data_IF_937262287112
#
_entry.id   IF_937262287112
#
_cell.length_a   1.000
_cell.length_b   1.000
_cell.length_c   1.000
_cell.angle_alpha   90.00
_cell.angle_beta   90.00
_cell.angle_gamma   90.00
#
_symmetry.space_group_name_H-M   'P 1'
#
loop_
_entity.id
_entity.type
_entity.pdbx_description
1 polymer ?
#
# COMPACT_ATOMS: atom_id res chain seq x y z
N UNK A 1 20.02 -12.99 -27.25
CA UNK A 1 21.29 -13.76 -27.47
C UNK A 1 21.50 -15.16 -26.97
N UNK A 2 20.52 -15.80 -25.83
CA UNK A 2 20.32 -17.00 -25.09
C UNK A 2 19.32 -17.68 -25.42
N UNK A 3 18.71 -17.90 -26.59
CA UNK A 3 17.82 -18.79 -26.63
C UNK A 3 18.25 -19.20 -28.17
N UNK A 4 18.58 -20.18 -28.31
CA UNK A 4 19.40 -21.12 -29.70
C UNK A 4 19.76 -22.69 -29.75
N UNK A 5 19.91 -22.74 -28.07
CA UNK A 5 21.02 -24.57 -28.01
C UNK A 5 20.00 -24.80 -26.65
N UNK A 6 19.25 -25.58 -26.73
CA UNK A 6 18.65 -26.53 -25.80
C UNK A 6 18.63 -28.17 -26.72
N UNK A 7 18.93 -28.74 -26.02
CA UNK A 7 18.44 -30.19 -26.69
C UNK A 7 16.90 -30.36 -26.72
N UNK A 8 16.51 -31.30 -27.57
CA UNK A 8 14.39 -31.20 -27.28
C UNK A 8 14.28 -32.17 -26.57
N UNK A 9 15.25 -32.96 -25.56
CA UNK A 9 14.47 -33.98 -24.81
C UNK A 9 14.29 -33.19 -23.21
N UNK A 10 14.76 -31.93 -22.96
CA UNK A 10 14.86 -31.28 -21.54
C UNK A 10 13.56 -30.41 -21.55
N UNK A 11 12.53 -30.83 -20.46
CA UNK A 11 11.48 -29.69 -20.16
C UNK A 11 11.66 -28.41 -19.96
N UNK A 12 11.76 -27.34 -19.80
CA UNK A 12 11.54 -25.54 -19.93
C UNK A 12 11.79 -25.59 -18.48
N UNK A 13 10.62 -26.11 -17.77
CA UNK A 13 10.39 -26.31 -16.52
C UNK A 13 11.51 -26.39 -15.27
N UNK A 14 12.18 -27.32 -15.60
CA UNK A 14 13.50 -27.70 -15.28
C UNK A 14 14.70 -27.07 -15.35
N UNK A 15 15.01 -26.41 -16.27
CA UNK A 15 15.98 -25.37 -16.40
C UNK A 15 15.55 -24.17 -15.84
N UNK A 16 14.88 -23.90 -15.63
CA UNK A 16 13.92 -22.83 -14.97
C UNK A 16 13.94 -22.39 -13.61
N UNK A 17 14.04 -23.57 -12.82
CA UNK A 17 13.53 -24.10 -11.55
C UNK A 17 14.78 -24.44 -11.22
N UNK A 18 16.14 -25.15 -11.58
CA UNK A 18 17.55 -25.58 -11.67
C UNK A 18 18.00 -23.35 -11.67
N UNK A 19 17.89 -22.90 -12.72
CA UNK A 19 18.15 -21.22 -12.66
C UNK A 19 17.46 -20.54 -11.11
N UNK A 20 16.32 -20.80 -10.72
CA UNK A 20 15.91 -20.18 -9.74
C UNK A 20 16.50 -20.69 -8.66
N UNK A 21 16.93 -21.73 -8.44
CA UNK A 21 17.61 -22.18 -6.92
C UNK A 21 18.72 -22.13 -7.18
N UNK A 22 19.54 -21.86 -8.68
CA UNK A 22 20.91 -21.41 -8.43
C UNK A 22 21.24 -20.33 -8.40
N UNK A 23 20.36 -19.14 -8.64
CA UNK A 23 20.09 -17.79 -7.98
C UNK A 23 19.80 -17.04 -6.79
N UNK A 24 18.82 -18.41 -5.90
CA UNK A 24 19.07 -18.12 -4.45
C UNK A 24 19.93 -18.63 -3.97
N UNK A 25 20.60 -19.51 -4.27
CA UNK A 25 21.85 -20.19 -3.38
C UNK A 25 23.11 -18.79 -3.84
N UNK A 26 23.10 -18.74 -4.81
CA UNK A 26 24.28 -17.42 -5.25
C UNK A 26 24.44 -16.38 -4.67
N UNK A 27 22.89 -16.21 -4.00
CA UNK A 27 22.99 -14.82 -3.35
C UNK A 27 23.46 -14.16 -1.82
N UNK A 28 22.57 -16.04 -1.54
CA UNK A 28 22.87 -16.09 0.07
C UNK A 28 24.19 -16.68 0.57
N UNK A 29 24.20 -15.79 2.05
CA UNK A 29 25.97 -16.29 2.50
C UNK A 29 25.98 -17.92 3.30
N UNK A 30 27.48 -17.99 3.00
CA UNK A 30 27.38 -19.76 2.96
C UNK A 30 26.60 -20.31 4.42
N UNK A 31 26.86 -19.73 5.89
CA UNK A 31 25.80 -20.49 6.81
C UNK A 31 24.08 -20.47 6.45
N UNK A 32 23.81 -19.57 5.46
CA UNK A 32 21.84 -19.62 5.41
C UNK A 32 21.97 -21.21 4.36
N UNK A 33 22.89 -21.44 3.58
CA UNK A 33 22.75 -22.45 2.23
C UNK A 33 22.46 -23.84 2.90
N UNK A 34 23.10 -24.06 4.42
CA UNK A 34 23.14 -25.70 4.97
C UNK A 34 21.86 -25.47 5.67
N UNK A 35 20.66 -24.60 5.78
CA UNK A 35 19.70 -24.24 6.45
C UNK A 35 18.54 -25.18 5.46
N UNK A 36 18.65 -24.27 4.38
CA UNK A 36 17.73 -24.65 3.38
C UNK A 36 17.59 -25.73 2.80
N UNK A 37 18.85 -26.53 2.89
CA UNK A 37 18.72 -28.06 2.66
C UNK A 37 17.92 -29.23 3.08
N UNK A 38 17.80 -28.36 4.78
CA UNK A 38 17.28 -29.17 5.88
C UNK A 38 15.89 -29.16 6.26
N UNK A 39 15.20 -27.33 5.58
CA UNK A 39 13.77 -27.54 5.77
C UNK A 39 12.51 -27.79 4.65
N UNK A 40 13.14 -28.00 3.50
CA UNK A 40 12.05 -28.28 2.25
C UNK A 40 12.50 -29.22 1.49
N UNK A 41 11.21 -30.42 1.49
CA UNK A 41 11.44 -31.14 0.91
C UNK A 41 10.25 -31.06 -0.53
N UNK A 42 10.45 -31.44 -1.56
CA UNK A 42 10.00 -31.15 -3.10
C UNK A 42 9.43 -32.33 -3.03
N UNK A 43 7.84 -32.71 -2.96
CA UNK A 43 7.14 -33.97 -3.26
C UNK A 43 6.67 -33.66 -4.63
N UNK A 44 6.10 -34.61 -5.68
CA UNK A 44 5.55 -34.63 -6.28
C UNK A 44 3.92 -35.32 -6.43
N UNK A 45 2.42 -34.65 -6.73
CA UNK A 45 1.27 -34.96 -6.58
C UNK A 45 1.12 -36.15 -7.63
N UNK A 46 1.03 -37.13 -7.36
CA UNK A 46 0.49 -38.16 -8.89
C UNK A 46 -1.12 -37.80 -9.50
N UNK A 47 -1.85 -36.88 -9.28
CA UNK A 47 -2.95 -36.30 -9.77
C UNK A 47 -3.07 -34.88 -10.02
N UNK A 48 -1.49 -34.14 -9.96
CA UNK A 48 -1.68 -33.17 -9.99
C UNK A 48 -0.40 -32.65 -10.85
N UNK A 49 0.19 -31.97 -12.14
CA UNK A 49 1.30 -32.25 -12.69
C UNK A 49 2.34 -31.21 -11.92
N UNK A 50 2.35 -30.16 -10.93
CA UNK A 50 2.78 -29.31 -10.24
C UNK A 50 3.80 -30.26 -9.28
N UNK A 51 4.92 -29.31 -9.17
CA UNK A 51 5.98 -29.55 -8.11
C UNK A 51 5.71 -28.86 -6.93
N UNK A 52 5.58 -29.44 -6.05
CA UNK A 52 4.93 -28.84 -4.87
C UNK A 52 6.32 -28.74 -3.77
N UNK A 53 6.61 -27.48 -3.15
CA UNK A 53 7.86 -27.48 -2.00
C UNK A 53 6.92 -26.93 -0.12
N UNK A 54 7.21 -28.17 0.03
CA UNK A 54 6.55 -28.07 1.67
C UNK A 54 7.77 -27.90 2.65
N UNK A 55 7.23 -26.97 3.72
CA UNK A 55 7.94 -26.79 4.18
C UNK A 55 7.61 -27.68 5.84
N UNK A 56 8.39 -27.95 6.33
CA UNK A 56 8.54 -29.14 7.87
C UNK A 56 8.60 -28.36 9.16
N UNK A 57 7.47 -27.35 9.69
CA UNK A 57 7.50 -26.94 10.62
C UNK A 57 5.78 -25.93 10.93
N UNK A 58 5.02 -26.54 11.31
CA UNK A 58 3.81 -26.44 11.62
C UNK A 58 3.54 -25.20 12.93
N UNK A 59 2.59 -23.85 12.36
CA UNK A 59 1.48 -23.80 13.15
C UNK A 59 2.40 -22.53 14.07
N UNK A 60 3.50 -22.96 14.90
CA UNK A 60 4.07 -22.11 16.43
C UNK A 60 4.89 -20.92 15.80
N UNK A 61 5.42 -21.38 14.50
CA UNK A 61 6.35 -20.65 14.29
C UNK A 61 6.43 -18.97 13.57
N UNK A 62 5.03 -18.76 12.98
CA UNK A 62 4.46 -17.03 12.57
C UNK A 62 4.06 -16.67 14.05
N UNK A 63 3.32 -17.20 15.07
CA UNK A 63 2.89 -16.31 16.09
C UNK A 63 4.62 -16.34 17.12
N UNK A 64 5.70 -16.60 16.64
CA UNK A 64 6.96 -16.15 17.22
C UNK A 64 7.74 -14.73 16.55
N UNK A 65 7.57 -15.29 15.12
CA UNK A 65 7.82 -14.27 13.94
C UNK A 65 7.09 -12.64 14.78
N UNK A 66 5.83 -12.78 14.57
CA UNK A 66 4.92 -11.71 15.17
C UNK A 66 4.68 -11.23 16.61
N UNK A 67 5.25 -12.13 17.70
CA UNK A 67 5.89 -11.27 18.94
C UNK A 67 7.28 -11.02 18.92
N UNK A 68 8.13 -11.64 18.27
CA UNK A 68 9.39 -10.93 17.97
C UNK A 68 9.11 -9.08 17.21
N UNK A 69 8.60 -9.23 16.15
CA UNK A 69 7.97 -8.23 15.19
C UNK A 69 7.41 -6.69 15.96
N UNK A 70 6.27 -7.01 17.14
CA UNK A 70 6.00 -6.18 18.07
C UNK A 70 6.85 -5.69 19.29
N UNK A 71 8.04 -6.82 19.09
CA UNK A 71 8.81 -5.98 20.19
C UNK A 71 10.00 -4.84 19.52
N UNK A 72 10.00 -4.89 18.77
CA UNK A 72 10.44 -4.06 17.72
C UNK A 72 10.04 -2.70 16.91
N UNK A 73 8.60 -2.25 17.21
CA UNK A 73 7.66 -1.58 16.50
C UNK A 73 7.96 -0.09 16.91
N UNK A 74 9.41 0.19 17.46
CA UNK A 74 10.70 1.11 17.49
C UNK A 74 11.66 1.39 16.61
N UNK A 75 11.61 1.69 14.94
CA UNK A 75 12.57 1.85 14.17
C UNK A 75 12.03 2.31 12.54
N UNK A 76 12.19 2.81 12.35
CA UNK A 76 11.87 3.88 10.97
C UNK A 76 12.03 2.89 9.45
N UNK A 77 13.71 2.00 9.72
CA UNK A 77 13.53 1.18 8.52
C UNK A 77 12.85 0.50 8.11
N UNK A 78 11.74 0.09 8.63
CA UNK A 78 10.97 -1.39 8.56
C UNK A 78 9.25 -0.58 8.03
N UNK A 79 9.11 0.60 8.08
CA UNK A 79 7.88 1.36 7.74
C UNK A 79 7.53 1.36 6.23
N UNK A 80 8.72 1.73 5.49
CA UNK A 80 8.98 1.79 4.30
C UNK A 80 8.74 0.34 3.78
N UNK A 81 9.01 -0.78 4.32
CA UNK A 81 9.68 -2.43 3.63
C UNK A 81 7.82 -2.68 4.02
N UNK A 82 7.09 -2.68 4.70
CA UNK A 82 5.82 -2.86 5.17
C UNK A 82 4.89 -2.48 4.38
N UNK A 83 5.10 -0.85 3.60
CA UNK A 83 4.27 -0.77 2.47
C UNK A 83 4.72 -0.81 1.09
N UNK A 84 5.73 -1.31 0.76
CA UNK A 84 6.22 -2.42 -0.35
C UNK A 84 5.78 -3.55 -0.68
N UNK A 85 5.63 -4.08 0.56
CA UNK A 85 5.40 -5.42 0.63
C UNK A 85 3.56 -5.66 0.92
N UNK A 86 3.27 -4.37 1.04
CA UNK A 86 1.56 -4.30 0.90
C UNK A 86 1.49 -4.05 -0.68
N UNK A 87 2.22 -3.17 -1.11
CA UNK A 87 1.54 -2.88 -2.76
C UNK A 87 2.11 -4.05 -3.56
N UNK A 88 3.15 -4.54 -2.99
CA UNK A 88 3.74 -5.76 -4.19
C UNK A 88 3.09 -6.70 -3.46
N UNK A 89 2.49 -7.46 -2.51
CA UNK A 89 2.04 -8.87 -1.68
C UNK A 89 0.58 -8.95 -1.83
N UNK A 90 0.12 -8.00 -1.89
CA UNK A 90 -1.25 -7.62 -1.92
C UNK A 90 -1.97 -6.95 -3.48
N UNK A 91 -3.05 -7.59 -3.65
CA UNK A 91 -3.71 -6.85 -5.13
C UNK A 91 -4.30 -5.53 -4.04
N UNK A 92 -4.15 -4.57 -4.80
CA UNK A 92 -4.88 -3.24 -4.28
C UNK A 92 -6.35 -3.47 -4.15
N UNK A 93 -7.03 -4.15 -5.01
CA UNK A 93 -8.47 -4.54 -4.51
C UNK A 93 -8.76 -5.11 -3.21
N UNK A 94 -7.90 -6.19 -3.18
CA UNK A 94 -8.03 -6.88 -2.03
C UNK A 94 -8.15 -5.93 -0.34
N UNK A 95 -6.89 -5.15 -0.35
CA UNK A 95 -6.44 -3.95 0.81
C UNK A 95 -7.46 -3.20 0.81
N UNK A 96 -8.15 -2.73 -0.12
CA UNK A 96 -9.59 -1.36 -0.16
C UNK A 96 -10.75 -2.34 0.74
N UNK A 97 -11.05 -3.19 0.23
CA UNK A 97 -11.85 -4.04 0.63
C UNK A 97 -12.28 -4.09 2.16
N UNK A 98 -11.00 -4.88 2.27
CA UNK A 98 -10.30 -4.91 4.05
C UNK A 98 -10.75 -3.91 4.72
N UNK A 99 -10.33 -2.73 4.05
CA UNK A 99 -9.99 -1.57 4.51
C UNK A 99 -11.51 -0.77 4.86
N UNK A 100 -12.55 -0.96 3.73
CA UNK A 100 -13.45 -0.70 3.72
C UNK A 100 -14.82 -1.30 4.64
N UNK A 101 -14.56 -2.70 5.17
CA UNK A 101 -15.30 -3.13 5.99
C UNK A 101 -14.34 -3.08 7.18
N UNK A 102 -13.61 -2.65 7.47
CA UNK A 102 -12.93 -2.34 8.76
C UNK A 102 -13.39 -0.80 9.17
N UNK A 103 -13.87 -0.14 8.21
CA UNK A 103 -14.31 1.46 8.22
C UNK A 103 -15.91 1.18 8.63
N UNK A 104 -16.50 0.44 8.19
CA UNK A 104 -17.89 0.45 8.03
C UNK A 104 -18.61 -0.59 9.34
N UNK A 105 -17.61 -1.33 9.64
CA UNK A 105 -17.89 -1.93 11.53
C UNK A 105 -17.31 -1.25 12.23
N UNK A 106 -16.45 0.08 12.17
CA UNK A 106 -15.82 0.85 12.74
C UNK A 106 -17.08 2.06 13.27
N UNK A 107 -17.59 2.39 12.06
CA UNK A 107 -18.78 3.65 11.37
C UNK A 107 -20.40 3.30 12.50
N UNK A 108 -20.82 1.24 12.26
CA UNK A 108 -21.77 1.08 13.22
C UNK A 108 -21.80 1.05 14.77
N UNK A 109 -20.35 0.95 14.93
CA UNK A 109 -20.14 0.95 16.62
C UNK A 109 -20.22 2.13 17.37
N UNK A 110 -20.35 2.27 18.26
CA UNK A 110 -20.57 3.52 19.26
C UNK A 110 -19.71 3.92 19.81
N UNK A 111 -18.94 2.86 20.17
CA UNK A 111 -17.43 2.83 20.99
C UNK A 111 -16.56 3.62 19.87
N UNK A 112 -15.62 4.76 20.80
CA UNK A 112 -14.29 5.13 20.14
C UNK A 112 -13.25 4.24 19.74
N UNK A 113 -13.03 3.22 20.50
CA UNK A 113 -11.90 2.32 20.47
C UNK A 113 -12.16 1.00 20.41
N UNK A 114 -11.97 -0.06 19.42
CA UNK A 114 -12.82 -1.11 19.31
C UNK A 114 -11.59 -2.32 19.54
N UNK A 115 -11.67 -3.66 20.22
CA UNK A 115 -10.86 -4.29 20.24
C UNK A 115 -10.42 -4.79 18.78
N UNK A 116 -8.87 -5.25 18.60
CA UNK A 116 -8.71 -5.81 16.88
C UNK A 116 -9.12 -6.79 16.91
N UNK A 117 -8.88 -7.58 18.22
CA UNK A 117 -9.07 -9.40 17.75
C UNK A 117 -10.45 -9.90 17.68
N UNK A 118 -11.58 -8.62 18.00
CA UNK A 118 -13.09 -8.65 17.83
C UNK A 118 -13.18 -8.97 16.67
N UNK A 119 -12.82 -7.57 16.22
CA UNK A 119 -12.91 -7.07 14.46
C UNK A 119 -12.40 -7.93 13.22
N UNK A 120 -11.06 -8.76 13.24
CA UNK A 120 -10.43 -9.49 13.14
C UNK A 120 -11.35 -10.84 12.63
N UNK A 121 -12.38 -11.42 13.77
CA UNK A 121 -12.79 -12.37 13.45
C UNK A 121 -14.13 -12.04 12.76
N UNK A 122 -14.76 -11.01 12.86
CA UNK A 122 -16.05 -10.10 12.34
C UNK A 122 -15.73 -10.25 10.93
N UNK A 123 -14.24 -9.60 10.48
CA UNK A 123 -13.99 -9.40 9.21
C UNK A 123 -13.41 -10.52 8.56
N UNK A 124 -12.70 -11.58 8.70
CA UNK A 124 -12.41 -12.95 8.25
C UNK A 124 -13.74 -13.75 8.04
N UNK A 125 -14.86 -13.51 8.89
CA UNK A 125 -16.06 -14.03 8.47
C UNK A 125 -17.22 -13.88 7.19
N UNK A 126 -17.03 -11.96 7.77
CA UNK A 126 -17.80 -11.09 6.69
C UNK A 126 -17.00 -11.31 5.10
N UNK A 127 -15.74 -11.36 4.66
CA UNK A 127 -15.26 -11.44 3.83
C UNK A 127 -15.09 -13.27 3.45
N UNK A 128 -15.03 -14.00 3.72
CA UNK A 128 -15.26 -15.08 3.88
C UNK A 128 -14.16 -16.18 3.77
N UNK A 129 -13.48 -15.92 4.18
CA UNK A 129 -12.25 -16.26 5.14
C UNK A 129 -12.44 -17.17 6.22
N UNK A 130 -12.01 -18.53 6.53
CA UNK A 130 -12.76 -19.46 7.40
C UNK A 130 -12.07 -19.53 8.70
N UNK A 131 -10.86 -18.30 8.73
CA UNK A 131 -10.90 -17.80 10.43
C UNK A 131 -9.41 -16.78 10.13
N UNK A 132 -9.07 -16.20 11.42
CA UNK A 132 -8.19 -15.16 11.23
C UNK A 132 -6.81 -15.84 10.99
N UNK A 133 -6.40 -16.90 11.18
CA UNK A 133 -5.25 -17.33 10.48
C UNK A 133 -5.11 -17.50 8.99
N UNK A 134 -6.03 -17.71 8.57
CA UNK A 134 -6.34 -17.88 6.57
C UNK A 134 -6.00 -16.35 6.82
N UNK A 135 -6.91 -15.31 6.49
CA UNK A 135 -6.52 -14.12 6.47
C UNK A 135 -5.32 -13.36 6.82
N UNK A 136 -4.83 -13.71 7.64
CA UNK A 136 -3.43 -13.16 8.12
C UNK A 136 -2.34 -13.97 7.40
N UNK A 137 -2.84 -15.04 6.68
CA UNK A 137 -1.99 -16.02 5.92
C UNK A 137 -2.31 -14.90 4.47
N UNK A 138 -3.29 -14.73 4.24
CA UNK A 138 -3.79 -14.27 2.99
C UNK A 138 -3.46 -12.67 2.25
N UNK A 139 -3.35 -11.97 3.95
CA UNK A 139 -2.55 -10.39 3.84
C UNK A 139 -0.95 -10.35 4.39
N UNK A 140 -0.51 -12.24 4.21
CA UNK A 140 0.92 -12.23 4.67
C UNK A 140 1.60 -10.78 5.59
N UNK A 141 1.05 -11.03 6.79
CA UNK A 141 0.77 -10.47 7.94
C UNK A 141 0.22 -10.27 9.31
N UNK A 142 0.39 -10.30 10.45
CA UNK A 142 -0.10 -10.28 11.65
C UNK A 142 -2.06 -9.07 11.07
N UNK A 143 -2.42 -9.16 11.97
CA UNK A 143 -4.15 -7.97 10.95
C UNK A 143 -3.73 -6.69 12.32
N UNK A 144 -2.78 -6.68 12.55
CA UNK A 144 -2.99 -5.85 13.93
C UNK A 144 -1.91 -5.00 13.25
N UNK A 145 -0.76 -5.50 12.79
CA UNK A 145 0.44 -4.74 12.07
C UNK A 145 0.16 -4.38 10.64
N UNK A 146 -1.01 -4.83 10.02
CA UNK A 146 -2.30 -4.47 8.59
C UNK A 146 -2.43 -2.92 9.24
N UNK A 147 -3.36 -3.40 9.80
CA UNK A 147 -4.01 -2.14 10.55
C UNK A 147 -2.82 -0.65 10.93
N UNK A 148 -1.86 -0.98 11.63
CA UNK A 148 -1.25 0.06 12.02
C UNK A 148 -0.15 0.98 10.98
N UNK A 149 -0.38 0.14 9.28
CA UNK A 149 0.09 0.64 8.27
C UNK A 149 -0.86 2.16 7.71
N UNK A 150 -2.36 2.25 8.00
CA UNK A 150 -2.61 3.20 7.11
C UNK A 150 -3.04 4.25 8.47
N UNK A 151 -2.95 5.55 7.50
CA UNK A 151 -2.53 6.60 8.37
C UNK A 151 -3.68 7.25 9.44
N UNK A 152 -4.90 7.37 9.05
CA UNK A 152 -5.94 7.56 9.79
C UNK A 152 -6.25 6.29 10.95
N UNK A 153 -5.61 5.61 11.04
CA UNK A 153 -6.02 4.22 11.78
C UNK A 153 -5.08 4.17 13.23
N UNK A 154 -5.63 4.27 14.24
CA UNK A 154 -4.18 4.52 15.64
C UNK A 154 -4.56 3.21 16.41
N UNK A 155 -3.78 2.35 16.72
CA UNK A 155 -3.27 1.38 17.48
C UNK A 155 -3.09 1.75 18.77
N UNK A 156 -3.58 1.24 20.13
CA UNK A 156 -3.60 1.45 21.52
C UNK A 156 -3.13 -0.13 22.19
N UNK A 157 -2.53 -0.38 23.28
CA UNK A 157 -2.93 -1.28 24.69
C UNK A 157 -3.29 -0.77 25.39
N UNK A 158 -4.83 -1.84 26.12
CA UNK A 158 -5.55 -1.14 26.71
C UNK A 158 -4.99 -1.57 28.29
N UNK A 159 -4.31 -0.52 28.78
CA UNK A 159 -3.99 -0.94 30.47
C UNK A 159 -2.24 -1.62 30.21
N UNK A 160 -2.12 -1.85 31.29
CA UNK A 160 -0.85 -2.70 31.93
C UNK A 160 -0.89 -4.35 31.48
N UNK A 161 0.02 -5.04 30.76
CA UNK A 161 -0.61 -6.45 31.14
C UNK A 161 -0.69 -7.27 29.75
N UNK A 162 -0.88 -8.44 29.50
CA UNK A 162 -1.55 -9.26 27.56
C UNK A 162 -3.22 -9.01 27.96
N UNK A 163 -3.27 -7.64 27.33
CA UNK A 163 -4.18 -7.19 27.54
C UNK A 163 -5.03 -6.67 26.08
N UNK A 164 -6.28 -7.01 25.35
CA UNK A 164 -6.59 -6.77 23.74
C UNK A 164 -5.89 -5.72 23.17
N UNK A 165 -5.44 -5.19 22.43
CA UNK A 165 -5.13 -4.30 21.32
C UNK A 165 -6.46 -3.80 21.03
N UNK A 166 -6.29 -2.14 21.26
CA UNK A 166 -7.72 -1.52 20.39
C UNK A 166 -7.55 -0.43 19.12
N UNK A 167 -8.08 -0.54 18.49
CA UNK A 167 -7.62 0.63 17.56
C UNK A 167 -9.17 1.64 17.04
N UNK A 168 -8.63 2.39 16.92
CA UNK A 168 -9.85 3.51 16.79
C UNK A 168 -9.42 4.30 15.21
N UNK A 169 -10.47 4.99 14.50
CA UNK A 169 -10.36 5.82 13.26
C UNK A 169 -10.38 7.12 13.67
N UNK A 170 -10.06 8.11 12.69
CA UNK A 170 -10.49 9.35 12.60
C UNK A 170 -11.85 9.78 11.90
N UNK A 171 -13.02 9.88 12.64
CA UNK A 171 -14.08 9.75 12.16
C UNK A 171 -14.50 11.20 11.67
N UNK A 172 -15.08 10.78 9.87
CA UNK A 172 -15.17 11.51 8.66
C UNK A 172 -16.60 12.38 9.29
N UNK A 173 -17.48 12.15 10.21
CA UNK A 173 -18.51 13.23 10.86
C UNK A 173 -17.62 14.07 11.65
N UNK A 174 -16.89 14.31 12.13
CA UNK A 174 -16.07 15.08 12.85
C UNK A 174 -15.26 16.64 12.14
N UNK A 175 -15.48 16.23 10.39
CA UNK A 175 -14.61 16.72 9.38
C UNK A 175 -14.58 18.36 9.93
N UNK A 176 -16.04 18.69 10.18
CA UNK A 176 -16.17 19.83 10.35
C UNK A 176 -16.17 20.67 11.95
N UNK A 177 -15.71 20.18 12.48
CA UNK A 177 -14.68 20.18 13.97
C UNK A 177 -13.26 20.77 13.74
N UNK A 178 -12.80 20.10 12.65
CA UNK A 178 -11.26 20.28 12.21
C UNK A 178 -10.98 21.36 11.05
N UNK A 179 -9.68 22.19 11.70
CA UNK A 179 -9.14 23.00 10.91
C UNK A 179 -8.77 22.54 9.92
N UNK A 180 -8.26 23.72 8.42
CA UNK A 180 -8.32 23.12 7.24
C UNK A 180 -6.39 23.06 7.51
N UNK A 181 -6.32 21.88 6.85
CA UNK A 181 -4.21 21.75 6.57
C UNK A 181 -3.98 21.68 5.37
N UNK A 182 -2.79 22.64 5.19
CA UNK A 182 -1.91 22.02 4.46
C UNK A 182 -0.70 21.40 4.58
N UNK A 183 -0.39 20.43 3.72
CA UNK A 183 0.86 19.99 3.53
C UNK A 183 1.49 20.04 2.42
N UNK A 184 3.25 19.45 3.44
CA UNK A 184 4.15 19.54 1.85
C UNK A 184 4.57 18.27 2.05
N UNK A 185 5.30 17.69 1.21
CA UNK A 185 6.01 16.38 1.53
C UNK A 185 6.85 16.42 -0.21
N UNK A 186 8.14 16.60 0.29
CA UNK A 186 9.14 16.37 -0.85
C UNK A 186 9.92 15.23 -1.20
N UNK A 187 9.24 14.50 -2.18
CA UNK A 187 9.63 13.30 -2.89
C UNK A 187 11.52 12.95 -3.49
N UNK A 188 12.41 12.39 -2.81
CA UNK A 188 13.85 12.57 -2.51
C UNK A 188 14.32 11.30 -3.77
N UNK A 189 13.56 10.34 -3.29
CA UNK A 189 13.59 9.02 -3.90
C UNK A 189 12.71 7.92 -4.29
N UNK A 190 12.81 6.76 -5.37
CA UNK A 190 11.61 6.25 -5.61
C UNK A 190 11.15 5.38 -4.22
N UNK A 191 11.77 5.27 -3.21
CA UNK A 191 11.41 4.98 -1.74
C UNK A 191 10.23 5.61 -1.32
N UNK A 192 10.15 7.11 -1.88
CA UNK A 192 9.31 8.25 -0.91
C UNK A 192 7.94 7.67 -1.62
N UNK A 193 8.34 7.37 -2.81
CA UNK A 193 6.62 7.08 -3.50
C UNK A 193 6.18 6.02 -2.55
N UNK A 194 6.41 5.15 -1.88
CA UNK A 194 5.66 3.84 -1.65
C UNK A 194 5.02 4.34 -0.18
N UNK A 195 5.13 6.12 0.34
CA UNK A 195 4.91 6.85 0.96
C UNK A 195 2.92 6.15 1.37
N UNK A 196 2.51 6.36 2.10
CA UNK A 196 1.12 6.13 2.28
C UNK A 196 0.04 7.55 2.31
N UNK A 197 -0.58 7.73 1.39
CA UNK A 197 -1.10 9.20 1.71
C UNK A 197 -2.55 8.52 1.88
N UNK A 198 -3.22 9.39 2.55
CA UNK A 198 -4.91 9.64 2.59
C UNK A 198 -5.28 10.51 2.18
N UNK A 199 -5.79 10.06 0.84
CA UNK A 199 -6.70 11.62 0.52
C UNK A 199 -8.02 11.69 0.47
N UNK A 200 -8.42 13.07 1.24
CA UNK A 200 -9.72 13.16 2.07
C UNK A 200 -10.31 13.46 0.72
N UNK A 201 -11.71 13.43 0.72
CA UNK A 201 -12.71 13.50 -0.58
C UNK A 201 -12.83 15.15 -1.10
N UNK A 202 -12.47 16.10 0.09
CA UNK A 202 -12.39 17.09 -0.25
C UNK A 202 -10.55 18.04 -0.29
N UNK A 203 -9.68 16.74 -0.63
CA UNK A 203 -8.29 17.31 -0.74
C UNK A 203 -8.29 17.74 -2.26
N UNK A 204 -7.64 18.81 -2.89
CA UNK A 204 -6.82 18.95 -3.29
C UNK A 204 -5.52 18.80 -3.49
N UNK A 205 -4.46 18.12 -4.36
CA UNK A 205 -3.38 17.88 -4.61
C UNK A 205 -2.67 18.37 -5.84
N UNK A 206 -1.52 19.03 -5.50
CA UNK A 206 -0.87 19.77 -6.19
C UNK A 206 0.72 19.01 -6.58
N UNK A 207 1.29 19.50 -7.54
CA UNK A 207 2.78 19.02 -8.01
C UNK A 207 3.18 20.49 -8.59
N UNK A 208 3.67 21.42 -8.52
CA UNK A 208 4.34 22.87 -8.33
C UNK A 208 5.08 22.85 -10.11
N UNK A 209 5.97 21.54 -9.89
CA UNK A 209 6.75 21.46 -11.20
C UNK A 209 6.33 20.95 -12.57
N UNK A 210 5.23 20.75 -12.36
CA UNK A 210 4.20 20.25 -13.42
C UNK A 210 3.03 21.15 -13.81
N UNK A 211 2.87 22.39 -13.08
CA UNK A 211 1.62 23.01 -13.02
C UNK A 211 0.58 22.17 -12.80
N UNK A 212 0.59 21.02 -12.37
CA UNK A 212 -0.68 19.73 -11.99
C UNK A 212 -1.39 19.81 -10.48
N UNK A 213 -2.63 19.55 -11.22
CA UNK A 213 -3.59 19.40 -9.93
C UNK A 213 -4.30 18.17 -10.10
N UNK A 214 -4.77 17.56 -8.52
CA UNK A 214 -5.86 16.49 -8.58
C UNK A 214 -6.53 17.20 -7.98
N UNK A 215 -8.19 17.33 -8.56
CA UNK A 215 -8.93 18.26 -7.43
C UNK A 215 -9.92 17.10 -6.94
N UNK A 216 -10.84 17.45 -6.01
CA UNK A 216 -11.53 16.66 -5.06
C UNK A 216 -12.40 15.99 -6.15
N UNK A 217 -12.87 14.65 -5.77
CA UNK A 217 -13.48 13.66 -6.73
C UNK A 217 -14.56 12.83 -5.67
N UNK A 218 -15.01 13.82 -4.39
CA UNK A 218 -15.57 13.36 -3.19
C UNK A 218 -15.62 11.73 -2.74
N UNK A 219 -14.61 11.38 -3.57
CA UNK A 219 -13.84 9.82 -2.05
C UNK A 219 -12.95 9.94 -1.54
N UNK A 220 -12.93 9.46 -0.51
CA UNK A 220 -11.47 9.29 0.34
C UNK A 220 -11.10 8.36 -0.34
N UNK A 221 -9.60 8.42 -0.61
CA UNK A 221 -8.76 7.13 -1.18
C UNK A 221 -7.18 7.18 0.10
N UNK A 222 -7.00 5.65 -0.17
CA UNK A 222 -6.19 5.23 0.86
C UNK A 222 -4.65 4.99 -0.04
N UNK A 223 -4.06 5.28 -0.55
CA UNK A 223 -2.91 4.85 -1.54
C UNK A 223 -1.48 5.35 -1.45
N UNK A 224 -0.27 4.58 -1.92
CA UNK A 224 0.96 5.28 -2.03
C UNK A 224 0.64 6.00 -3.19
N UNK A 225 2.12 7.62 -2.78
CA UNK A 225 1.88 8.13 -3.87
C UNK A 225 2.33 7.52 -5.65
N UNK A 226 3.02 6.79 -5.46
CA UNK A 226 3.12 5.95 -6.51
C UNK A 226 1.90 5.51 -6.99
N UNK A 227 0.92 5.03 -6.47
CA UNK A 227 -0.35 4.93 -7.29
C UNK A 227 -1.25 5.76 -7.24
N UNK A 228 -1.32 6.90 -6.68
CA UNK A 228 -1.96 8.28 -6.82
C UNK A 228 -1.25 8.97 -8.10
N UNK A 229 -0.37 9.03 -8.86
CA UNK A 229 0.23 9.48 -9.68
C UNK A 229 -0.12 8.42 -10.72
N UNK A 230 0.17 7.29 -10.62
CA UNK A 230 -0.44 6.11 -11.71
C UNK A 230 -1.98 6.25 -11.88
N UNK A 231 -3.33 6.28 -10.99
CA UNK A 231 -3.88 6.63 -11.27
C UNK A 231 -4.12 8.30 -12.08
N UNK A 232 -3.26 9.30 -11.82
CA UNK A 232 -3.73 10.21 -12.85
C UNK A 232 -2.70 10.07 -14.13
N UNK A 233 -2.60 9.26 -14.50
CA UNK A 233 -1.58 8.95 -15.89
C UNK A 233 -2.59 8.33 -16.44
N UNK A 234 -3.16 7.21 -15.95
CA UNK A 234 -4.75 6.15 -16.32
C UNK A 234 -5.76 7.05 -16.65
N UNK A 235 -6.30 7.98 -15.91
CA UNK A 235 -7.11 8.87 -15.97
C UNK A 235 -6.71 9.96 -17.20
N UNK A 236 -6.28 10.35 -17.37
CA UNK A 236 -5.53 11.36 -18.05
C UNK A 236 -5.41 10.39 -19.87
N UNK A 237 -5.16 9.13 -19.42
CA UNK A 237 -4.51 8.46 -21.05
C UNK A 237 -6.48 7.89 -21.53
N UNK A 238 -6.92 7.44 -20.69
CA UNK A 238 -8.74 6.84 -20.67
C UNK A 238 -9.69 8.19 -21.14
N UNK A 239 -8.68 9.09 -20.55
CA UNK A 239 -9.91 10.52 -20.95
C UNK A 239 -9.63 10.59 -22.71
N UNK A 240 -8.50 10.67 -22.93
CA UNK A 240 -7.67 10.79 -24.49
C UNK A 240 -8.84 10.14 -25.22
N UNK A 241 -8.38 8.83 -24.87
CA UNK A 241 -8.56 7.24 -25.49
C UNK A 241 -10.48 7.24 -25.98
N UNK A 242 -10.91 7.54 -24.41
CA UNK A 242 -12.65 7.40 -24.75
C UNK A 242 -13.36 8.82 -25.09
N UNK A 243 -12.04 9.52 -25.56
CA UNK A 243 -12.63 11.34 -26.14
C UNK A 243 -13.73 11.50 -27.01
N UNK A 244 -14.39 11.73 -26.02
CA UNK A 244 -16.34 12.16 -26.62
C UNK A 244 -16.12 13.32 -28.53
N UNK A 245 -16.16 12.10 -29.52
CA UNK A 245 -15.40 12.29 -30.39
C UNK A 245 -15.17 13.57 -31.53
N UNK A 246 -15.27 14.63 -30.70
CA UNK A 246 -15.58 16.23 -31.28
C UNK A 246 -14.96 16.95 -30.50
N UNK A 247 -14.72 17.31 -29.12
CA UNK A 247 -14.18 18.33 -28.34
C UNK A 247 -12.55 18.89 -28.26
N UNK A 248 -12.14 18.01 -28.27
CA UNK A 248 -10.83 17.95 -29.00
C UNK A 248 -9.92 17.93 -30.06
N UNK A 249 -9.57 19.26 -30.33
CA UNK A 249 -8.28 19.41 -31.48
C UNK A 249 -7.38 18.26 -31.05
N UNK A 250 -6.82 17.97 -32.32
CA UNK A 250 -4.97 17.39 -31.80
C UNK A 250 -4.24 17.95 -31.30
N UNK A 251 -4.01 18.89 -31.20
CA UNK A 251 -3.05 19.92 -29.84
C UNK A 251 -3.34 19.79 -28.82
N UNK A 252 -5.00 19.35 -28.01
CA UNK A 252 -4.69 19.77 -26.93
C UNK A 252 -4.71 18.00 -26.65
N UNK A 253 -4.96 16.88 -27.66
CA UNK A 253 -4.18 15.62 -27.00
C UNK A 253 -3.66 15.69 -26.97
N UNK A 254 -2.40 15.63 -27.96
CA UNK A 254 -0.85 16.32 -27.23
C UNK A 254 -0.26 17.12 -26.55
N UNK A 255 -0.98 17.67 -25.92
CA UNK A 255 -0.83 18.25 -24.73
C UNK A 255 -1.20 17.63 -23.42
N UNK A 256 -2.06 17.08 -23.20
CA UNK A 256 -2.51 15.99 -22.41
C UNK A 256 -1.46 14.64 -22.30
N UNK A 257 -1.10 14.17 -23.32
CA UNK A 257 -0.22 13.66 -23.76
C UNK A 257 0.96 13.83 -23.09
N UNK A 258 1.83 14.97 -23.45
CA UNK A 258 2.75 15.27 -22.70
C UNK A 258 2.71 15.77 -20.96
N UNK A 259 1.47 16.06 -20.84
CA UNK A 259 1.96 16.40 -19.40
C UNK A 259 1.50 14.62 -18.62
N UNK A 260 0.42 13.83 -19.60
CA UNK A 260 0.70 12.28 -18.87
C UNK A 260 2.07 11.57 -18.85
N UNK A 261 2.79 11.75 -20.03
CA UNK A 261 4.33 11.32 -20.54
C UNK A 261 4.95 12.01 -18.90
N UNK A 262 5.25 13.27 -18.53
CA UNK A 262 5.86 13.82 -17.56
C UNK A 262 5.63 13.80 -16.39
N UNK A 263 4.18 12.97 -16.35
CA UNK A 263 3.45 12.73 -14.51
C UNK A 263 4.27 11.25 -14.39
N UNK A 264 4.47 10.19 -15.77
CA UNK A 264 4.81 8.82 -16.06
C UNK A 264 6.53 8.98 -15.41
N UNK A 265 7.02 10.03 -15.57
CA UNK A 265 8.69 10.01 -15.68
C UNK A 265 8.70 10.39 -14.37
N UNK A 266 8.07 10.50 -13.20
CA UNK A 266 8.06 11.44 -11.70
C UNK A 266 8.11 10.13 -11.13
N UNK A 267 7.42 8.98 -11.42
CA UNK A 267 7.84 7.83 -11.09
C UNK A 267 8.74 7.01 -10.86
N UNK A 268 9.57 7.32 -11.11
CA UNK A 268 11.46 7.36 -11.70
C UNK A 268 11.89 8.27 -10.95
N UNK A 269 11.42 9.07 -10.29
CA UNK A 269 12.31 10.39 -9.49
C UNK A 269 13.40 11.28 -10.03
N UNK A 270 13.17 11.07 -10.86
CA UNK A 270 14.93 11.75 -11.91
C UNK A 270 15.19 13.12 -11.32
N UNK A 271 14.67 13.59 -10.85
CA UNK A 271 14.85 15.09 -9.49
C UNK A 271 13.60 15.14 -8.47
N UNK A 272 14.21 15.60 -7.48
CA UNK A 272 12.75 15.42 -6.47
C UNK A 272 11.79 16.45 -7.01
N UNK A 273 10.94 16.44 -6.09
CA UNK A 273 9.57 17.21 -6.81
C UNK A 273 8.76 17.13 -5.47
N UNK A 274 7.96 18.05 -5.63
CA UNK A 274 7.00 18.64 -4.30
C UNK A 274 5.93 18.12 -4.61
N UNK A 275 5.35 17.10 -3.24
CA UNK A 275 4.11 17.10 -3.02
C UNK A 275 3.08 17.81 -2.67
N UNK A 276 2.07 18.98 -2.87
CA UNK A 276 1.82 19.98 -1.64
C UNK A 276 -0.23 19.05 -1.74
N UNK A 277 -0.61 19.68 -0.22
CA UNK A 277 -1.65 19.63 -0.13
C UNK A 277 -2.28 20.30 0.32
N UNK A 278 -3.39 20.71 0.17
CA UNK A 278 -4.67 21.14 0.44
C UNK A 278 -6.08 21.04 1.21
N UNK A 279 -6.21 20.04 2.39
CA UNK A 279 -7.14 19.80 2.64
C UNK A 279 -8.31 20.43 3.63
N UNK A 280 -9.52 20.87 3.04
CA UNK A 280 -10.56 21.87 4.03
C UNK A 280 -10.69 21.04 5.51
N UNK A 281 -10.88 19.58 5.15
CA UNK A 281 -11.98 18.85 6.06
C UNK A 281 -10.77 18.38 7.55
N UNK A 282 -8.63 18.70 7.37
CA UNK A 282 -8.51 18.31 7.83
C UNK A 282 -8.44 16.59 8.19
N UNK A 283 -8.65 16.06 6.99
CA UNK A 283 -8.18 14.33 7.06
C UNK A 283 -7.80 13.79 6.84
N UNK A 284 -6.81 14.56 5.80
CA UNK A 284 -5.42 13.95 5.00
C UNK A 284 -4.70 13.78 5.52
N UNK A 285 -4.09 12.84 5.44
CA UNK A 285 -2.72 12.32 5.95
C UNK A 285 -1.51 11.52 5.68
N UNK A 286 -0.18 11.53 5.95
CA UNK A 286 0.82 10.39 5.50
C UNK A 286 1.41 9.75 6.37
N UNK A 287 2.12 8.61 5.98
CA UNK A 287 2.41 7.38 6.55
C UNK A 287 3.23 6.29 6.08
N UNK A 288 5.12 6.73 6.22
CA UNK A 288 5.32 7.49 7.60
C UNK A 288 5.08 9.61 7.47
N UNK A 289 4.68 9.90 8.49
CA UNK A 289 4.83 11.47 8.48
C UNK A 289 6.14 12.53 8.54
N UNK A 290 7.01 11.23 8.76
CA UNK A 290 8.63 12.24 8.54
C UNK A 290 8.66 13.41 6.87
N UNK A 291 9.52 14.13 7.12
CA UNK A 291 9.41 15.15 6.14
C UNK A 291 8.22 15.50 5.71
N UNK A 292 6.92 15.53 5.99
CA UNK A 292 5.85 16.40 5.73
C UNK A 292 5.93 17.65 6.60
N UNK A 293 6.00 18.38 5.98
CA UNK A 293 5.76 19.99 6.68
C UNK A 293 4.02 20.08 6.89
N UNK A 294 3.61 20.69 7.99
CA UNK A 294 2.26 21.49 8.15
C UNK A 294 2.12 22.61 8.63
N UNK A 295 1.22 23.34 7.66
CA UNK A 295 0.78 24.32 8.02
C UNK A 295 -0.39 25.21 8.26
N UNK A 296 -1.11 26.05 8.73
CA UNK A 296 -2.14 26.55 8.86
C UNK A 296 -2.24 27.28 7.31
N UNK A 297 -3.73 27.37 6.44
CA UNK A 297 -3.48 27.95 5.28
C UNK A 297 -4.04 29.83 6.08
N UNK A 298 -3.40 30.68 5.17
CA UNK A 298 -3.69 31.87 6.18
C UNK A 298 -4.64 32.41 5.38
N UNK A 299 -5.77 32.99 6.13
CA UNK A 299 -6.77 33.74 5.50
C UNK A 299 -6.93 34.00 3.88
N UNK A 300 -6.09 34.85 3.34
CA UNK A 300 -6.11 35.32 2.18
C UNK A 300 -5.87 34.71 1.10
N UNK A 301 -5.50 33.10 1.55
CA UNK A 301 -4.74 32.08 0.38
C UNK A 301 -6.42 31.17 0.37
N UNK A 302 -7.15 31.21 1.42
CA UNK A 302 -8.45 30.48 0.90
C UNK A 302 -9.25 30.92 -0.05
N UNK A 303 -9.22 32.05 -0.63
CA UNK A 303 -10.01 32.29 -1.82
C UNK A 303 -9.32 32.29 -3.37
N UNK A 304 -8.26 32.20 -2.90
CA UNK A 304 -7.76 31.69 -4.27
C UNK A 304 -7.78 30.35 -5.38
N UNK A 305 -7.73 29.42 -3.85
CA UNK A 305 -7.80 27.92 -4.74
C UNK A 305 -9.19 27.43 -4.44
N UNK A 306 -10.29 28.63 -4.01
CA UNK A 306 -11.64 27.89 -4.05
C UNK A 306 -12.47 28.20 -5.63
N UNK A 307 -11.33 28.88 -6.51
CA UNK A 307 -11.81 29.69 -7.86
C UNK A 307 -11.62 28.54 -8.83
#
# INVERSE_FOLDING_TARGET
FFFSTCPPEMDPLRVLTSLAVGCILAISPAPARERWHRDFQVSRDPENPGIFLRFRGGGATVSRIGRRLWKGYEGEEREGAFLEKIGVDLGHQEVQSILTEVEQIFESQPLEWLPVDNVANLLAYNLGYEDVDEMEAAINMEFSVFLAGFPHIQIRKKGRGKKPLEFTLKRESESHLRKPLRMRYIVNSTKDLWTVFLKSKNCIVWIPELEFEIRPDGRKRIDTLYNHIGAAVFNLGYHVRQGTGKLYNETMREKIFTVAYKLNLLLDVPKPFTWEIYDPSGLSEFKPSKGVTVWEPKQDEETEMQI
#
